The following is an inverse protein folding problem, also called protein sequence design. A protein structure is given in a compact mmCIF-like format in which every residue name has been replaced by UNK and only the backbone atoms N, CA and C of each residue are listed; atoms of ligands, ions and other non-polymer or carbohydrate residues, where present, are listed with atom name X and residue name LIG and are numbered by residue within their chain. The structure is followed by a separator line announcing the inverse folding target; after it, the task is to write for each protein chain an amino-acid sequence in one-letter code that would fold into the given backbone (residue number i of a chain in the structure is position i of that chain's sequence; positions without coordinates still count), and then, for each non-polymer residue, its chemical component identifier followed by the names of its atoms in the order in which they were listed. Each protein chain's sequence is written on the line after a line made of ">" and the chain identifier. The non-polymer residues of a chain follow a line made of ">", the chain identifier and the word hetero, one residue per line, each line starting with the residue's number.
data_IF_428092260838
#
_entry.id   IF_428092260838
#
_cell.length_a   1.000
_cell.length_b   1.000
_cell.length_c   1.000
_cell.angle_alpha   90.00
_cell.angle_beta   90.00
_cell.angle_gamma   90.00
#
_symmetry.space_group_name_H-M   'P 1'
#
loop_
_entity.id
_entity.type
_entity.pdbx_description
1 polymer ?
#
# COMPACT_ATOMS: atom_id res chain seq x y z
N UNK A 1 -42.86 26.05 -12.24
CA UNK A 1 -41.84 25.31 -11.26
C UNK A 1 -40.54 25.10 -12.10
N UNK A 2 -39.84 25.74 -11.87
CA UNK A 2 -38.38 25.37 -13.03
C UNK A 2 -38.39 24.01 -13.11
N UNK A 3 -37.47 23.39 -13.64
CA UNK A 3 -36.61 22.61 -13.55
C UNK A 3 -35.63 22.97 -13.78
N UNK A 4 -34.75 22.74 -12.80
CA UNK A 4 -33.24 22.95 -12.52
C UNK A 4 -32.58 22.51 -13.74
N UNK A 5 -32.13 23.16 -14.89
CA UNK A 5 -30.89 22.60 -15.88
C UNK A 5 -30.11 21.92 -14.72
N UNK A 6 -29.48 20.95 -15.22
CA UNK A 6 -28.53 19.97 -14.43
C UNK A 6 -27.32 20.68 -15.44
N UNK A 7 -26.65 21.71 -15.00
CA UNK A 7 -25.81 22.44 -15.70
C UNK A 7 -24.55 21.33 -15.34
N UNK A 8 -24.89 20.64 -17.18
CA UNK A 8 -23.04 19.72 -17.32
C UNK A 8 -21.68 21.09 -17.33
N UNK A 9 -21.45 21.60 -16.56
CA UNK A 9 -20.40 22.47 -16.28
C UNK A 9 -19.09 20.96 -16.61
N UNK A 10 -18.57 22.14 -17.30
CA UNK A 10 -16.99 20.94 -17.45
C UNK A 10 -16.34 20.38 -16.09
N UNK A 11 -16.99 21.75 -15.07
CA UNK A 11 -16.50 21.47 -13.59
C UNK A 11 -17.27 20.50 -12.66
N UNK A 12 -18.57 20.59 -12.94
CA UNK A 12 -19.33 19.47 -12.64
C UNK A 12 -18.77 18.28 -13.05
N UNK A 13 -18.76 17.76 -14.40
CA UNK A 13 -17.85 16.24 -14.97
C UNK A 13 -16.76 16.04 -14.11
N UNK A 14 -15.63 17.27 -14.19
CA UNK A 14 -14.90 17.10 -13.47
C UNK A 14 -14.58 16.79 -11.75
N UNK A 15 -15.73 17.48 -11.43
CA UNK A 15 -16.22 17.38 -10.30
C UNK A 15 -16.50 15.71 -9.55
N UNK A 16 -17.52 15.38 -10.25
CA UNK A 16 -17.88 13.97 -10.05
C UNK A 16 -17.26 12.72 -10.76
N UNK A 17 -16.01 13.24 -11.80
CA UNK A 17 -15.07 12.56 -11.89
C UNK A 17 -14.05 12.83 -10.93
N UNK A 18 -14.01 13.83 -9.97
CA UNK A 18 -12.82 14.10 -9.09
C UNK A 18 -13.36 13.80 -7.66
N UNK A 19 -14.52 13.23 -7.13
CA UNK A 19 -14.89 12.91 -6.60
C UNK A 19 -14.25 11.21 -6.83
N UNK A 20 -13.00 11.37 -6.55
CA UNK A 20 -12.45 9.91 -6.59
C UNK A 20 -12.80 8.61 -6.55
N UNK A 21 -12.85 7.57 -6.78
CA UNK A 21 -13.25 6.45 -6.39
C UNK A 21 -12.19 6.19 -4.97
N UNK A 22 -12.43 6.48 -4.13
CA UNK A 22 -11.73 7.35 -2.99
C UNK A 22 -10.94 5.67 -2.46
N UNK A 23 -10.81 5.25 -2.48
CA UNK A 23 -9.99 4.14 -2.40
C UNK A 23 -10.81 2.75 -3.04
N UNK A 24 -10.01 1.58 -3.95
CA UNK A 24 -10.60 0.38 -3.41
C UNK A 24 -10.87 0.16 -1.83
N UNK A 25 -12.04 0.62 -1.62
CA UNK A 25 -12.09 -0.55 -0.07
C UNK A 25 -12.01 -1.76 -0.38
N UNK A 26 -11.06 -2.37 -1.20
CA UNK A 26 -10.73 -3.84 -1.22
C UNK A 26 -10.17 -4.28 0.10
N UNK A 27 -10.69 -4.54 1.38
CA UNK A 27 -10.72 -5.65 2.50
C UNK A 27 -9.23 -6.84 2.35
N UNK A 28 -8.28 -6.71 1.32
CA UNK A 28 -7.18 -7.23 1.08
C UNK A 28 -6.00 -6.51 -0.02
N UNK A 29 -5.41 -6.11 0.00
CA UNK A 29 -4.11 -5.52 -0.81
C UNK A 29 -3.55 -7.19 -1.35
N UNK A 30 -3.40 -7.24 -2.63
CA UNK A 30 -3.32 -9.10 -3.03
C UNK A 30 -1.87 -8.78 -3.70
N UNK A 31 -1.36 -7.44 -4.41
CA UNK A 31 -0.39 -7.36 -4.50
C UNK A 31 0.87 -5.83 -4.25
N UNK A 32 1.73 -6.08 -4.37
CA UNK A 32 2.58 -5.04 -3.54
C UNK A 32 2.85 -3.76 -4.32
N UNK A 33 2.20 -4.00 -5.54
CA UNK A 33 1.66 -2.29 -6.08
C UNK A 33 0.67 -1.93 -5.34
N UNK A 34 -0.41 -2.30 -4.86
CA UNK A 34 -1.56 -1.89 -4.51
C UNK A 34 -1.10 -1.39 -2.84
N UNK A 35 -0.30 -1.79 -2.41
CA UNK A 35 0.60 -1.40 -0.77
C UNK A 35 1.45 -0.07 -1.29
N UNK A 36 2.25 -0.53 -2.47
CA UNK A 36 2.54 1.17 -2.69
C UNK A 36 1.71 2.12 -3.35
N UNK A 37 0.97 1.94 -3.91
CA UNK A 37 -0.63 3.16 -4.31
C UNK A 37 -1.35 3.54 -2.28
N UNK A 38 -1.15 2.59 -1.58
CA UNK A 38 -1.87 3.01 -0.45
C UNK A 38 -0.89 3.95 0.07
N UNK A 39 0.55 3.11 0.64
CA UNK A 39 1.89 4.35 1.10
C UNK A 39 1.50 5.56 0.17
N UNK A 40 1.34 5.43 -0.91
CA UNK A 40 1.74 7.12 -1.41
C UNK A 40 0.19 7.79 -1.05
N UNK A 41 -0.99 6.95 -1.13
CA UNK A 41 -2.01 8.16 -0.34
C UNK A 41 -1.79 8.45 1.26
N UNK A 42 -1.56 7.97 1.78
CA UNK A 42 -1.21 7.86 2.98
C UNK A 42 0.14 9.06 3.15
N UNK A 43 0.67 9.50 2.47
CA UNK A 43 2.10 10.17 2.19
C UNK A 43 3.24 9.95 3.37
N UNK A 44 3.17 8.38 3.33
CA UNK A 44 4.29 7.57 3.88
C UNK A 44 5.92 8.14 3.41
N UNK A 45 6.41 8.62 4.39
CA UNK A 45 8.31 8.78 3.50
C UNK A 45 9.04 7.69 3.39
N UNK A 46 8.33 6.61 3.82
CA UNK A 46 9.36 5.36 3.09
C UNK A 46 9.38 5.00 2.00
N UNK A 47 8.41 5.37 1.09
CA UNK A 47 7.81 4.33 0.02
C UNK A 47 8.76 4.19 -1.13
N UNK A 48 9.97 4.98 -0.83
CA UNK A 48 11.52 4.97 -1.91
C UNK A 48 12.46 3.07 -1.30
N UNK A 49 12.16 3.20 0.13
CA UNK A 49 12.53 2.06 0.24
C UNK A 49 11.75 0.61 0.32
N UNK A 50 10.52 0.87 0.63
CA UNK A 50 9.59 -0.21 0.44
C UNK A 50 9.78 -0.70 -1.31
N UNK A 51 9.79 0.01 -2.25
CA UNK A 51 10.07 0.22 -3.36
C UNK A 51 11.46 -0.38 -3.50
N UNK A 52 11.89 -0.03 -2.68
CA UNK A 52 13.76 -1.03 -3.45
C UNK A 52 13.85 -2.46 -3.21
N UNK A 53 13.01 -2.71 -1.79
CA UNK A 53 12.06 -4.44 -1.43
C UNK A 53 11.74 -4.73 -2.39
N UNK A 54 10.65 -4.16 -2.77
CA UNK A 54 9.38 -5.09 -3.69
C UNK A 54 10.40 -4.85 -4.58
N UNK A 55 11.12 -4.81 -5.45
CA UNK A 55 12.49 -5.01 -6.79
C UNK A 55 13.33 -6.39 -6.25
N UNK A 56 13.23 -6.96 -5.63
CA UNK A 56 13.81 -8.29 -4.93
C UNK A 56 12.71 -9.34 -5.12
N UNK A 57 11.48 -9.10 -4.85
CA UNK A 57 10.34 -10.17 -5.84
C UNK A 57 9.83 -9.64 -7.07
N UNK A 58 10.44 -10.68 -7.26
CA UNK A 58 9.77 -10.84 -9.07
C UNK A 58 8.84 -10.53 -9.46
N UNK A 59 8.02 -11.35 -10.56
CA UNK A 59 6.70 -11.52 -11.00
C UNK A 59 6.25 -12.72 -10.65
N UNK A 60 5.09 -13.21 -10.75
CA UNK A 60 4.53 -14.07 -10.21
C UNK A 60 3.85 -14.62 -8.89
N UNK A 61 4.02 -15.46 -8.40
CA UNK A 61 3.29 -15.80 -7.29
C UNK A 61 4.41 -14.49 -5.59
N UNK A 62 5.24 -14.37 -6.00
CA UNK A 62 6.11 -13.85 -4.58
C UNK A 62 5.66 -12.52 -5.09
N UNK A 63 5.14 -11.75 -6.41
CA UNK A 63 4.68 -10.52 -6.08
C UNK A 63 3.54 -9.94 -5.72
N UNK A 64 2.76 -11.26 -4.98
CA UNK A 64 1.79 -10.93 -4.25
C UNK A 64 2.32 -10.69 -2.45
N UNK A 65 1.30 -10.09 -1.44
CA UNK A 65 1.33 -9.77 -0.54
C UNK A 65 1.84 -11.01 0.52
N UNK A 66 0.81 -11.82 0.39
CA UNK A 66 1.08 -13.44 1.23
C UNK A 66 2.29 -14.06 0.65
N UNK A 67 3.28 -14.29 -0.61
CA UNK A 67 4.16 -14.90 -0.90
C UNK A 67 5.36 -14.01 -0.73
N UNK A 68 5.79 -12.58 -0.84
CA UNK A 68 6.68 -11.45 -0.51
C UNK A 68 6.74 -11.79 1.06
N UNK A 69 5.54 -11.72 2.19
CA UNK A 69 5.56 -11.56 3.37
C UNK A 69 6.19 -13.14 3.96
N UNK A 70 5.57 -14.14 3.00
CA UNK A 70 6.40 -15.63 3.71
C UNK A 70 7.59 -15.60 3.41
N UNK A 71 8.17 -15.13 1.92
CA UNK A 71 9.34 -15.19 1.72
C UNK A 71 10.62 -14.10 2.94
N UNK A 72 10.18 -13.01 3.17
CA UNK A 72 10.76 -12.04 4.12
C UNK A 72 10.63 -12.32 5.37
N UNK A 73 9.93 -13.16 5.73
CA UNK A 73 9.67 -14.15 7.06
C UNK A 73 11.22 -15.08 6.95
N UNK A 74 11.41 -15.78 5.70
CA UNK A 74 12.33 -16.63 6.07
C UNK A 74 13.54 -15.98 5.93
N UNK A 75 13.81 -14.55 5.03
CA UNK A 75 14.74 -14.31 5.65
C UNK A 75 15.42 -13.12 6.04
N UNK A 76 14.30 -12.42 7.25
CA UNK A 76 14.14 -11.39 8.30
C UNK A 76 15.07 -12.95 9.56
N UNK A 77 14.71 -14.08 9.69
CA UNK A 77 15.07 -15.04 10.35
C UNK A 77 16.10 -15.97 10.24
N UNK A 78 16.57 -16.16 8.89
CA UNK A 78 18.13 -16.21 8.25
C UNK A 78 18.66 -15.26 7.71
N UNK A 79 19.16 -14.15 8.46
CA UNK A 79 20.08 -12.96 8.01
C UNK A 79 21.38 -13.84 7.30
N UNK A 80 21.58 -13.52 6.33
CA UNK A 80 22.88 -13.92 5.45
C UNK A 80 23.91 -12.40 6.34
N UNK A 81 25.44 -12.91 6.06
CA UNK A 81 26.42 -12.47 6.79
C UNK A 81 26.59 -10.99 6.12
N UNK A 82 26.57 -11.20 4.99
CA UNK A 82 26.63 -10.61 3.77
C UNK A 82 25.69 -8.90 4.25
N UNK A 83 24.61 -9.50 4.08
CA UNK A 83 23.22 -8.39 4.56
C UNK A 83 23.96 -7.04 5.77
N UNK A 84 24.13 -5.72 5.36
CA UNK A 84 23.95 -4.60 6.19
C UNK A 84 23.25 -4.81 7.69
N UNK A 85 23.14 -4.03 8.22
CA UNK A 85 22.27 -4.24 9.70
C UNK A 85 21.44 -2.80 8.80
N UNK A 86 21.42 -1.78 8.27
CA UNK A 86 20.57 -1.06 7.58
C UNK A 86 19.49 -1.71 6.58
N UNK A 87 20.26 -2.79 5.50
CA UNK A 87 19.71 -3.38 4.49
C UNK A 87 18.59 -4.70 5.09
N UNK A 88 18.93 -5.23 6.61
CA UNK A 88 18.15 -5.89 7.27
C UNK A 88 16.54 -5.54 8.45
N UNK A 89 17.18 -4.37 8.56
CA UNK A 89 16.39 -3.02 8.96
C UNK A 89 14.99 -2.98 8.35
N UNK A 90 15.60 -2.48 6.81
CA UNK A 90 14.27 -2.39 5.73
C UNK A 90 13.62 -3.44 5.54
N UNK A 91 14.38 -4.85 5.62
CA UNK A 91 13.84 -6.02 5.39
C UNK A 91 12.77 -6.13 6.93
N UNK A 92 13.16 -5.66 7.66
CA UNK A 92 11.98 -5.91 9.30
C UNK A 92 10.79 -4.98 8.51
N UNK A 93 11.09 -3.91 8.46
CA UNK A 93 10.25 -2.74 8.21
C UNK A 93 8.99 -3.11 7.56
N UNK A 94 9.51 -3.26 5.90
CA UNK A 94 9.09 -4.34 5.00
C UNK A 94 7.56 -5.33 5.10
N UNK A 95 8.40 -5.97 6.03
CA UNK A 95 7.57 -7.58 6.89
C UNK A 95 6.75 -7.03 7.97
N UNK A 96 7.20 -6.04 8.37
CA UNK A 96 6.14 -5.31 9.43
C UNK A 96 4.59 -4.82 8.59
N UNK A 97 4.77 -3.90 7.30
CA UNK A 97 3.62 -3.44 6.37
C UNK A 97 3.19 -4.28 6.55
N UNK A 98 3.59 -5.74 5.19
CA UNK A 98 2.64 -6.80 4.99
C UNK A 98 2.07 -7.31 5.62
N UNK A 99 2.63 -7.83 7.44
CA UNK A 99 1.91 -8.17 8.11
C UNK A 99 0.81 -7.33 8.64
N UNK A 100 0.66 -6.36 8.42
CA UNK A 100 -0.28 -5.21 8.71
C UNK A 100 -1.38 -5.15 7.64
N UNK A 101 -0.81 -5.30 6.55
CA UNK A 101 -2.03 -5.50 5.33
C UNK A 101 -2.74 -6.97 5.42
N UNK A 102 -1.90 -8.00 5.70
CA UNK A 102 -2.58 -8.89 5.53
C UNK A 102 -3.33 -8.63 7.26
N UNK A 103 -3.21 -8.91 8.69
CA UNK A 103 -3.95 -8.33 9.22
C UNK A 103 -5.46 -7.35 9.14
N UNK A 104 -5.04 -6.78 8.19
CA UNK A 104 -6.24 -5.54 7.53
C UNK A 104 -6.15 -4.30 8.52
N UNK A 105 -4.96 -4.40 8.99
CA UNK A 105 -4.78 -2.98 9.85
C UNK A 105 -3.99 -2.15 9.51
N UNK A 106 -3.42 -2.28 8.26
CA UNK A 106 -2.50 -1.52 7.11
C UNK A 106 -3.29 0.18 7.22
N UNK A 107 -3.12 1.09 7.44
CA UNK A 107 -3.62 2.46 6.94
C UNK A 107 -5.13 2.85 7.72
N UNK A 108 -5.05 1.76 8.94
CA UNK A 108 -6.46 2.68 10.10
C UNK A 108 -5.41 3.07 10.53
N UNK A 109 -5.89 4.41 10.26
CA UNK A 109 -5.94 5.80 11.40
C UNK A 109 -6.63 5.13 12.04
N UNK A 110 -6.53 5.04 13.55
CA UNK A 110 -7.53 5.25 14.39
C UNK A 110 -8.03 6.71 14.85
N UNK A 111 -8.44 7.27 13.83
CA UNK A 111 -9.74 8.81 14.36
C UNK A 111 -9.84 8.32 15.69
N UNK A 112 -9.47 9.23 16.62
CA UNK A 112 -10.16 8.98 17.59
C UNK A 112 -10.74 10.25 17.74
N UNK A 113 -12.24 9.60 17.88
CA UNK A 113 -13.70 10.59 17.86
C UNK A 113 -13.20 11.77 19.11
N UNK A 114 -13.33 12.73 18.60
CA UNK A 114 -13.31 14.33 19.47
C UNK A 114 -14.98 14.37 19.43
#
# INVERSE_FOLDING_TARGET
>A
MNTHSLDLTRDGLISALSTKPGLLRQTNPEFLRDVIAMKRERGDTDIADFTKVCREFGSGVNATVGGAAWAMRQWVAKRKTWISEEQHARRIAFLADLDAVIAGTFGVEFKAVA
#
